data_IF_746758556810
#
_entry.id   IF_746758556810
#
_cell.length_a   1.000
_cell.length_b   1.000
_cell.length_c   1.000
_cell.angle_alpha   90.00
_cell.angle_beta   90.00
_cell.angle_gamma   90.00
#
_symmetry.space_group_name_H-M   'P 1'
#
loop_
_entity.id
_entity.type
_entity.pdbx_description
1 polymer ?
#
# COMPACT_ATOMS: atom_id res chain seq x y z
N UNK A 1 4.91 29.99 -0.48
CA UNK A 1 5.60 29.79 0.42
C UNK A 1 5.28 28.40 1.16
N UNK A 2 6.51 27.46 1.08
CA UNK A 2 6.52 26.01 1.43
C UNK A 2 6.05 25.71 3.35
N UNK A 3 4.96 24.68 3.56
CA UNK A 3 5.22 24.95 4.93
C UNK A 3 6.74 24.18 5.44
N UNK A 4 6.87 25.04 6.48
CA UNK A 4 8.15 24.93 6.96
C UNK A 4 7.76 22.89 7.83
N UNK A 5 8.82 21.84 7.69
CA UNK A 5 9.09 20.35 7.94
C UNK A 5 8.10 20.67 9.13
N UNK A 6 7.83 21.13 9.95
CA UNK A 6 7.27 21.45 11.39
C UNK A 6 5.92 22.02 11.20
N UNK A 7 5.53 22.02 10.38
CA UNK A 7 3.61 22.01 10.08
C UNK A 7 3.29 20.72 9.31
N UNK A 8 4.07 20.28 8.26
CA UNK A 8 3.74 18.65 8.29
C UNK A 8 3.45 18.20 9.47
N UNK A 9 4.18 17.76 10.18
CA UNK A 9 4.27 16.89 11.57
C UNK A 9 3.29 17.66 12.26
N UNK A 10 3.12 18.89 12.30
CA UNK A 10 1.90 19.62 13.48
C UNK A 10 0.79 19.12 12.64
N UNK A 11 0.45 19.27 11.84
CA UNK A 11 -0.85 18.96 10.51
C UNK A 11 -0.82 17.25 11.32
N UNK A 12 -0.25 15.98 11.09
CA UNK A 12 -0.11 14.83 11.23
C UNK A 12 -0.82 14.84 13.03
N UNK A 13 -0.28 15.94 14.04
CA UNK A 13 0.08 15.56 15.69
C UNK A 13 -1.52 16.21 15.54
N UNK A 14 -2.00 17.00 14.52
CA UNK A 14 -3.03 17.50 14.72
C UNK A 14 -4.00 16.73 14.15
N UNK A 15 -4.10 15.54 13.27
CA UNK A 15 -5.09 14.65 13.08
C UNK A 15 -5.33 13.34 14.01
N UNK A 16 -3.94 13.10 14.80
CA UNK A 16 -3.96 12.50 15.98
C UNK A 16 -4.66 12.80 17.07
N UNK A 17 -4.51 13.56 17.32
CA UNK A 17 -5.11 15.02 18.53
C UNK A 17 -6.09 15.06 18.36
N UNK A 18 -6.54 15.41 17.10
CA UNK A 18 -7.83 15.52 16.89
C UNK A 18 -9.07 14.56 16.32
N UNK A 19 -8.50 13.10 16.17
CA UNK A 19 -9.41 11.87 15.89
C UNK A 19 -9.66 11.39 17.57
N UNK A 20 -8.37 11.23 18.62
CA UNK A 20 -8.28 11.04 20.08
C UNK A 20 -9.35 11.88 20.50
N UNK A 21 -9.78 12.95 19.87
CA UNK A 21 -10.59 14.00 21.24
C UNK A 21 -9.99 14.95 21.51
N UNK A 22 -10.38 16.35 20.91
CA UNK A 22 -9.57 17.23 21.85
C UNK A 22 -9.25 17.48 22.91
N UNK A 23 -10.46 17.25 24.22
CA UNK A 23 -10.68 16.67 25.11
C UNK A 23 -9.80 16.31 25.75
N UNK A 24 -8.82 15.15 25.57
CA UNK A 24 -8.44 14.15 25.90
C UNK A 24 -6.62 15.05 26.71
N UNK A 25 -6.77 15.84 25.80
CA UNK A 25 -4.92 16.54 25.62
C UNK A 25 -5.45 18.32 25.68
N UNK A 26 -7.10 18.73 26.19
CA UNK A 26 -7.05 20.05 26.42
C UNK A 26 -6.59 20.31 27.51
N UNK A 27 -5.54 21.69 27.65
CA UNK A 27 -4.67 21.72 28.56
C UNK A 27 -3.11 21.75 29.54
N UNK A 28 -2.34 21.45 27.93
CA UNK A 28 -0.95 20.94 28.23
C UNK A 28 -0.20 21.37 27.02
N UNK A 29 -0.23 22.52 26.33
CA UNK A 29 0.40 23.01 25.33
C UNK A 29 1.88 22.15 25.12
N UNK A 30 2.63 21.97 26.58
CA UNK A 30 3.84 21.53 26.54
C UNK A 30 3.76 20.10 26.14
N UNK A 31 2.78 19.27 26.38
CA UNK A 31 2.31 18.17 25.88
C UNK A 31 2.14 17.71 24.12
N UNK A 32 1.65 18.98 23.56
CA UNK A 32 1.74 19.07 22.16
C UNK A 32 2.90 18.96 21.77
N UNK A 33 4.04 20.13 22.01
CA UNK A 33 5.39 20.25 21.58
C UNK A 33 5.82 19.28 21.61
N UNK A 34 6.06 18.54 22.97
CA UNK A 34 6.72 17.39 23.24
C UNK A 34 6.32 16.23 22.38
N UNK A 35 4.94 15.81 22.57
CA UNK A 35 4.67 15.08 21.13
C UNK A 35 5.21 15.16 19.42
N UNK A 36 5.03 16.59 19.63
CA UNK A 36 5.52 16.73 18.03
C UNK A 36 7.20 16.32 17.83
N UNK A 37 7.62 16.94 18.68
CA UNK A 37 9.13 16.56 18.73
C UNK A 37 9.63 15.07 19.07
N UNK A 38 9.10 14.25 19.61
CA UNK A 38 8.86 12.75 19.84
C UNK A 38 8.72 12.09 18.66
N UNK A 39 7.46 12.83 17.90
CA UNK A 39 7.13 11.78 16.39
C UNK A 39 7.81 12.38 15.31
N UNK A 40 8.72 13.44 15.26
CA UNK A 40 9.75 13.94 14.40
C UNK A 40 11.00 12.70 14.91
N UNK A 41 11.08 12.65 15.96
CA UNK A 41 12.68 11.59 16.32
C UNK A 41 12.24 10.55 15.93
N UNK A 42 11.08 9.70 16.12
CA UNK A 42 10.34 8.54 15.57
C UNK A 42 10.65 8.96 14.22
N UNK A 43 9.98 9.17 13.47
CA UNK A 43 10.14 9.44 12.10
C UNK A 43 11.48 9.55 11.19
N UNK A 44 12.57 10.51 12.20
CA UNK A 44 13.66 10.53 11.36
C UNK A 44 14.37 9.06 11.64
N UNK A 45 14.58 8.43 12.91
CA UNK A 45 14.94 6.65 13.07
C UNK A 45 14.43 6.11 12.31
N UNK A 46 13.21 5.77 11.87
CA UNK A 46 12.41 4.84 10.80
C UNK A 46 12.81 5.25 9.80
N UNK A 47 12.88 6.44 9.06
CA UNK A 47 13.41 6.64 8.10
C UNK A 47 14.83 6.38 7.48
N UNK A 48 16.39 6.60 8.63
CA UNK A 48 17.65 6.39 8.43
C UNK A 48 17.04 4.75 8.47
N UNK A 49 16.58 3.72 9.27
CA UNK A 49 15.73 2.38 9.14
C UNK A 49 15.97 2.10 7.55
N UNK A 50 14.62 2.78 6.80
CA UNK A 50 14.62 2.27 6.02
C UNK A 50 15.64 2.83 4.40
N UNK A 51 16.44 3.40 5.06
CA UNK A 51 17.26 3.72 4.07
C UNK A 51 18.33 2.31 3.81
N UNK A 52 18.54 1.50 5.16
CA UNK A 52 19.53 0.67 5.26
C UNK A 52 18.57 -0.87 4.94
N UNK A 53 17.15 -0.42 3.87
CA UNK A 53 16.50 -1.76 3.69
C UNK A 53 17.00 -2.24 1.93
N UNK A 54 17.06 -3.76 1.73
CA UNK A 54 17.50 -3.65 0.33
C UNK A 54 15.86 -4.46 0.13
N UNK A 55 14.97 -3.75 -1.01
CA UNK A 55 14.15 -3.70 -1.37
C UNK A 55 13.72 -4.67 -2.96
N UNK A 56 14.86 -5.40 -2.91
CA UNK A 56 15.46 -6.21 -4.35
C UNK A 56 14.33 -7.49 -4.74
N UNK A 57 13.80 -7.53 -3.70
CA UNK A 57 12.26 -8.86 -3.78
C UNK A 57 11.37 -8.26 -3.92
N UNK A 58 10.75 -7.96 -5.27
CA UNK A 58 9.61 -7.26 -5.59
C UNK A 58 8.06 -7.86 -4.82
N UNK A 59 8.54 -9.49 -5.13
CA UNK A 59 7.14 -10.04 -4.47
C UNK A 59 6.70 -9.89 -3.13
N UNK A 60 8.02 -10.12 -2.03
CA UNK A 60 7.86 -10.22 -0.73
C UNK A 60 7.22 -9.10 0.13
N UNK A 61 7.35 -8.22 -0.63
CA UNK A 61 6.84 -7.05 0.06
C UNK A 61 5.54 -6.98 -0.05
N UNK A 62 4.56 -7.41 -1.04
CA UNK A 62 3.30 -6.93 -1.62
C UNK A 62 2.48 -8.47 -0.69
N UNK A 63 3.21 -9.52 -0.36
CA UNK A 63 3.15 -10.91 0.17
C UNK A 63 3.01 -10.46 1.85
N UNK A 64 3.93 -9.74 2.70
CA UNK A 64 4.04 -9.09 3.70
C UNK A 64 2.98 -8.08 4.36
N UNK A 65 2.31 -7.25 3.20
CA UNK A 65 1.03 -6.24 3.56
C UNK A 65 -0.12 -7.04 3.89
N UNK A 66 -0.13 -8.51 3.34
CA UNK A 66 -1.41 -9.20 3.53
C UNK A 66 -1.29 -10.16 4.74
N UNK A 67 -0.63 -10.19 5.45
CA UNK A 67 -0.18 -11.28 6.75
C UNK A 67 -1.27 -10.92 8.00
N UNK A 68 -1.55 -11.80 8.49
CA UNK A 68 -2.66 -11.87 9.59
C UNK A 68 -1.69 -10.97 10.87
N UNK A 69 -2.90 -10.30 11.49
CA UNK A 69 -2.48 -8.84 12.55
C UNK A 69 -1.59 -9.55 13.28
N UNK A 70 -1.74 -10.71 14.32
CA UNK A 70 -1.38 -11.69 14.87
C UNK A 70 0.38 -11.43 14.80
N UNK A 71 0.71 -12.07 13.69
CA UNK A 71 1.78 -11.78 12.84
C UNK A 71 2.80 -10.50 12.78
N UNK A 72 1.90 -9.50 12.20
CA UNK A 72 2.47 -8.31 11.99
C UNK A 72 2.75 -7.33 13.97
N UNK A 73 1.60 -7.97 14.80
CA UNK A 73 2.26 -7.29 16.05
C UNK A 73 3.10 -8.52 16.10
N UNK A 74 3.68 -9.89 16.68
CA UNK A 74 4.55 -10.35 17.13
C UNK A 74 6.53 -9.68 16.70
N UNK A 75 5.98 -9.57 15.19
CA UNK A 75 7.20 -8.92 14.80
C UNK A 75 7.37 -7.57 15.44
N UNK A 76 6.82 -7.04 15.14
CA UNK A 76 6.44 -5.32 15.60
C UNK A 76 7.13 -5.17 17.29
N UNK A 77 6.58 -6.41 18.06
CA UNK A 77 7.28 -6.60 19.35
C UNK A 77 8.99 -6.92 19.53
N UNK A 78 8.69 -8.14 18.50
CA UNK A 78 10.32 -9.02 18.68
C UNK A 78 11.17 -8.15 18.21
N UNK A 79 10.87 -7.68 16.87
CA UNK A 79 11.78 -7.02 16.25
C UNK A 79 12.15 -5.96 15.95
N UNK A 80 11.24 -4.69 16.04
CA UNK A 80 11.10 -3.48 15.86
C UNK A 80 11.10 -2.45 17.49
N UNK A 81 10.31 -2.85 17.82
CA UNK A 81 10.43 -2.22 19.28
C UNK A 81 11.00 -2.46 20.36
N UNK A 82 11.88 -3.94 20.09
CA UNK A 82 12.48 -4.94 21.11
C UNK A 82 13.56 -5.01 20.06
N UNK A 83 15.07 -4.81 20.32
CA UNK A 83 15.99 -5.08 19.55
C UNK A 83 16.34 -6.63 19.61
N UNK A 84 16.04 -7.46 18.51
CA UNK A 84 16.01 -8.56 17.94
C UNK A 84 17.01 -9.28 17.34
N UNK A 85 18.48 -8.96 17.19
CA UNK A 85 19.50 -9.66 16.59
C UNK A 85 20.27 -10.38 17.28
N UNK A 86 19.76 -10.96 18.56
CA UNK A 86 19.68 -12.36 18.99
C UNK A 86 19.66 -12.45 20.72
N UNK A 87 18.09 -13.28 20.60
CA UNK A 87 17.73 -13.09 22.27
C UNK A 87 18.49 -14.52 22.79
N UNK A 88 18.41 -14.16 24.16
CA UNK A 88 19.01 -15.64 25.34
C UNK A 88 20.63 -15.06 25.53
N UNK A 89 21.71 -13.46 26.04
CA UNK A 89 21.82 -14.01 27.62
C UNK A 89 21.43 -13.01 28.31
N UNK A 90 21.11 -11.76 28.56
CA UNK A 90 21.58 -10.61 28.94
C UNK A 90 19.82 -9.63 28.90
N UNK A 91 18.60 -10.00 29.13
CA UNK A 91 17.57 -9.31 29.19
C UNK A 91 16.95 -8.40 28.43
N UNK A 92 15.95 -7.88 28.15
CA UNK A 92 15.03 -7.65 26.99
C UNK A 92 15.72 -5.89 26.72
N UNK A 93 16.11 -5.36 26.25
CA UNK A 93 16.71 -4.09 26.01
C UNK A 93 15.57 -3.39 24.78
N UNK A 94 14.89 -2.59 25.09
CA UNK A 94 13.97 -1.66 24.37
C UNK A 94 14.69 -1.11 22.97
N UNK A 95 14.32 -1.14 22.05
CA UNK A 95 15.18 -0.66 20.76
C UNK A 95 14.97 0.87 20.76
N UNK A 96 15.86 2.12 20.40
CA UNK A 96 15.34 3.42 20.23
C UNK A 96 14.42 3.54 19.73
N UNK A 97 13.55 3.22 18.67
CA UNK A 97 12.31 3.42 18.15
C UNK A 97 11.33 3.13 19.22
N UNK A 98 11.74 1.36 20.34
CA UNK A 98 10.39 1.50 20.85
C UNK A 98 10.66 2.13 22.24
N UNK A 99 11.49 2.77 22.50
CA UNK A 99 11.37 3.77 23.47
C UNK A 99 10.93 4.93 23.17
N UNK A 100 10.87 5.39 22.02
CA UNK A 100 9.85 6.57 21.27
C UNK A 100 8.94 6.04 21.70
N UNK A 101 8.09 5.04 20.84
CA UNK A 101 6.90 4.32 20.55
C UNK A 101 6.02 4.76 22.19
N UNK A 102 6.88 3.63 22.76
CA UNK A 102 6.27 3.41 24.50
C UNK A 102 6.04 5.14 24.79
N UNK A 103 7.24 6.27 24.84
CA UNK A 103 6.83 7.20 25.52
C UNK A 103 5.96 8.15 24.71
N UNK A 104 5.73 8.18 23.78
CA UNK A 104 4.87 8.70 22.87
C UNK A 104 3.07 8.48 23.18
N UNK A 105 3.57 6.61 23.46
CA UNK A 105 2.21 6.55 24.22
C UNK A 105 1.50 6.40 25.54
N UNK A 106 2.58 6.49 26.11
CA UNK A 106 2.68 7.21 27.37
C UNK A 106 1.95 8.51 27.63
N UNK A 107 2.15 9.39 26.54
CA UNK A 107 1.21 11.28 26.56
C UNK A 107 -0.46 10.99 26.73
N UNK A 108 -0.58 9.45 25.64
CA UNK A 108 -2.37 9.59 25.87
C UNK A 108 -2.99 8.97 26.95
N UNK A 109 -4.25 9.61 27.42
CA UNK A 109 -4.88 8.81 28.14
C UNK A 109 -4.99 7.50 28.15
N UNK A 110 -5.33 6.71 29.24
CA UNK A 110 -5.53 5.30 28.86
C UNK A 110 -6.02 4.61 27.61
N UNK A 111 -7.96 5.61 27.97
CA UNK A 111 -8.70 4.66 27.23
C UNK A 111 -8.45 5.21 25.68
N UNK A 112 -7.29 6.04 25.71
CA UNK A 112 -6.83 6.50 23.91
C UNK A 112 -5.93 5.90 23.89
N UNK A 113 -4.89 5.04 24.80
CA UNK A 113 -3.57 4.49 24.09
C UNK A 113 -3.96 3.59 23.12
N UNK A 114 -4.80 2.67 23.15
CA UNK A 114 -5.12 1.42 22.34
C UNK A 114 -5.42 1.81 20.39
N UNK A 115 -6.02 3.05 20.73
CA UNK A 115 -6.07 3.87 19.52
C UNK A 115 -4.97 4.54 18.97
N UNK A 116 -4.17 5.11 19.61
CA UNK A 116 -2.82 5.64 19.46
C UNK A 116 -1.36 4.91 18.95
N UNK A 117 -1.91 3.60 19.52
CA UNK A 117 -0.63 2.21 19.21
C UNK A 117 -1.04 1.82 18.10
N UNK A 118 -2.33 1.43 17.84
CA UNK A 118 -2.86 1.48 16.02
C UNK A 118 -2.52 2.10 15.26
N UNK A 119 -2.73 3.51 15.06
CA UNK A 119 -2.32 4.09 14.48
C UNK A 119 -0.88 4.75 14.04
N UNK A 120 0.04 4.94 15.56
CA UNK A 120 1.54 5.08 15.25
C UNK A 120 2.32 3.63 14.68
N UNK A 121 1.14 2.48 14.61
CA UNK A 121 1.61 1.24 14.21
C UNK A 121 1.19 1.32 13.01
N UNK A 122 0.62 1.74 12.42
CA UNK A 122 -0.05 1.60 11.04
C UNK A 122 0.79 2.71 10.23
N UNK A 123 0.87 4.02 10.96
CA UNK A 123 1.21 4.91 10.17
C UNK A 123 3.23 5.18 9.59
N UNK A 124 3.93 4.82 10.93
CA UNK A 124 5.44 4.69 11.53
C UNK A 124 5.97 3.60 11.36
N UNK A 125 5.57 2.68 11.88
CA UNK A 125 6.03 1.34 12.32
C UNK A 125 6.05 0.50 11.08
N UNK A 126 4.66 -0.09 10.42
CA UNK A 126 4.32 -0.57 9.53
C UNK A 126 5.36 -1.50 8.58
N UNK A 127 6.53 -0.36 7.89
CA UNK A 127 7.08 -0.46 7.03
C UNK A 127 8.66 -1.37 7.72
N UNK A 128 9.22 -1.30 8.97
CA UNK A 128 10.10 -1.48 9.90
C UNK A 128 9.66 -3.08 9.87
N UNK A 129 8.54 -3.24 10.29
CA UNK A 129 7.91 -4.15 10.50
C UNK A 129 7.98 -5.68 9.53
N UNK A 130 7.56 -4.92 8.23
CA UNK A 130 7.55 -5.83 7.08
C UNK A 130 9.00 -6.13 6.91
N UNK A 131 9.82 -5.09 6.92
CA UNK A 131 11.31 -5.20 6.74
C UNK A 131 12.04 -6.31 8.23
N UNK A 132 11.36 -6.51 9.23
CA UNK A 132 12.17 -6.98 9.67
C UNK A 132 11.18 -8.28 10.18
N UNK A 133 10.47 -9.05 8.98
CA UNK A 133 9.78 -10.57 9.05
C UNK A 133 10.86 -10.97 7.91
N UNK A 134 11.14 -12.37 9.08
CA UNK A 134 12.19 -13.10 8.09
C UNK A 134 11.35 -14.21 7.47
N UNK A 135 12.19 -14.74 6.40
CA UNK A 135 11.28 -15.86 5.33
C UNK A 135 10.24 -16.57 5.94
N UNK A 136 10.63 -17.56 7.23
CA UNK A 136 9.94 -18.96 8.21
C UNK A 136 8.68 -17.52 8.36
N UNK A 137 9.09 -16.34 9.12
CA UNK A 137 7.75 -15.64 9.57
C UNK A 137 6.87 -15.70 8.52
N UNK A 138 7.36 -15.60 7.16
CA UNK A 138 6.38 -15.09 5.74
C UNK A 138 5.58 -16.43 5.28
N UNK A 139 5.64 -17.55 6.22
CA UNK A 139 4.46 -18.15 5.78
C UNK A 139 3.28 -18.15 6.04
N UNK A 140 3.41 -17.35 7.11
CA UNK A 140 1.73 -17.09 8.08
C UNK A 140 0.42 -16.69 6.82
N UNK A 141 0.78 -16.27 5.70
CA UNK A 141 -0.66 -16.20 4.08
C UNK A 141 0.16 -17.05 3.62
N UNK A 142 -0.42 -18.34 3.35
CA UNK A 142 -0.39 -19.17 2.07
C UNK A 142 -0.40 -18.57 0.69
N UNK A 143 0.17 -18.58 -0.16
CA UNK A 143 -0.35 -18.14 -1.31
C UNK A 143 -1.28 -19.09 -1.99
N UNK A 144 -2.40 -19.20 -2.72
CA UNK A 144 -2.60 -19.70 -3.47
C UNK A 144 -2.63 -19.62 -4.85
N UNK A 145 -2.08 -19.91 -5.79
CA UNK A 145 -1.68 -19.85 -7.35
C UNK A 145 -2.83 -21.02 -7.96
N UNK A 146 -3.34 -19.92 -8.54
CA UNK A 146 -4.76 -20.61 -9.68
C UNK A 146 -3.78 -20.71 -11.04
N UNK A 147 -3.27 -21.77 -11.33
CA UNK A 147 -2.25 -22.09 -12.87
C UNK A 147 -3.54 -22.88 -13.69
N UNK A 148 -3.71 -21.92 -14.34
CA UNK A 148 -5.19 -22.47 -15.10
C UNK A 148 -4.84 -21.61 -16.37
N UNK A 149 -4.36 -22.33 -17.46
CA UNK A 149 -4.22 -22.14 -18.74
C UNK A 149 -5.37 -22.18 -19.46
N UNK A 150 -6.63 -22.32 -19.57
CA UNK A 150 -7.78 -22.67 -19.97
C UNK A 150 -7.91 -22.04 -21.10
N UNK A 151 -8.00 -22.78 -22.43
CA UNK A 151 -8.30 -22.67 -23.35
C UNK A 151 -9.67 -23.43 -23.69
N UNK A 152 -10.92 -22.50 -23.91
CA UNK A 152 -12.13 -23.20 -23.96
C UNK A 152 -13.28 -22.16 -23.92
N UNK A 153 -14.41 -22.61 -23.43
CA UNK A 153 -15.47 -21.73 -23.05
C UNK A 153 -15.36 -20.78 -21.32
N UNK A 154 -16.02 -19.58 -21.65
CA UNK A 154 -16.01 -18.30 -20.38
C UNK A 154 -16.44 -18.45 -19.22
N UNK A 155 -18.06 -19.74 -19.49
CA UNK A 155 -18.55 -19.99 -18.50
C UNK A 155 -17.54 -21.10 -17.59
N UNK A 156 -17.15 -21.67 -18.37
CA UNK A 156 -16.31 -22.88 -17.74
C UNK A 156 -15.23 -22.53 -17.20
N UNK A 157 -14.50 -21.34 -17.35
CA UNK A 157 -13.43 -20.93 -17.05
C UNK A 157 -13.78 -20.33 -15.78
N UNK A 158 -14.90 -19.54 -15.60
CA UNK A 158 -15.17 -18.77 -14.30
C UNK A 158 -15.63 -19.84 -13.54
N UNK A 159 -16.40 -20.73 -13.74
CA UNK A 159 -16.94 -21.40 -12.76
C UNK A 159 -15.04 -22.42 -11.99
N UNK A 160 -14.67 -22.83 -12.57
CA UNK A 160 -13.14 -23.36 -12.23
C UNK A 160 -12.68 -22.34 -11.60
N UNK A 161 -12.38 -20.87 -11.99
CA UNK A 161 -12.06 -19.77 -10.78
C UNK A 161 -12.88 -19.51 -9.68
N UNK A 162 -14.01 -19.73 -9.41
CA UNK A 162 -15.39 -19.68 -8.59
C UNK A 162 -14.56 -20.71 -7.61
N UNK A 163 -14.58 -22.28 -7.87
CA UNK A 163 -14.84 -23.49 -7.71
C UNK A 163 -13.05 -23.38 -6.78
N UNK A 164 -11.79 -22.96 -7.24
CA UNK A 164 -10.47 -22.72 -7.01
C UNK A 164 -10.94 -21.52 -5.57
N UNK A 165 -11.65 -20.47 -5.50
CA UNK A 165 -12.22 -19.71 -4.57
C UNK A 165 -13.04 -19.98 -3.26
N UNK A 166 -13.46 -20.67 -3.89
CA UNK A 166 -14.37 -21.49 -3.03
C UNK A 166 -13.36 -22.84 -2.18
N UNK A 167 -12.01 -23.40 -2.50
CA UNK A 167 -11.31 -24.59 -1.97
C UNK A 167 -10.75 -23.83 -0.98
N UNK A 168 -10.55 -22.82 -1.17
CA UNK A 168 -9.36 -21.67 -0.12
C UNK A 168 -10.26 -20.86 0.94
N UNK A 169 -12.22 -21.35 0.73
CA UNK A 169 -12.55 -20.54 1.71
C UNK A 169 -12.72 -21.70 2.90
N UNK A 170 -11.87 -20.47 3.98
CA UNK A 170 -11.82 -20.86 5.27
C UNK A 170 -10.98 -21.62 5.76
N UNK A 171 -9.95 -21.36 4.94
CA UNK A 171 -8.42 -21.82 5.04
C UNK A 171 -7.26 -20.40 5.47
N UNK A 172 -6.56 -20.69 5.66
CA UNK A 172 -5.55 -19.05 6.11
C UNK A 172 -4.80 -19.01 5.12
N UNK A 173 -5.48 -18.99 3.86
CA UNK A 173 -5.04 -18.41 2.59
C UNK A 173 -5.14 -17.01 2.48
N UNK A 174 -4.43 -15.88 2.60
CA UNK A 174 -5.02 -14.73 2.29
C UNK A 174 -4.32 -13.48 1.08
N UNK A 175 -3.64 -14.39 0.12
CA UNK A 175 -3.27 -14.26 -1.04
C UNK A 175 -3.85 -15.17 -2.30
N UNK A 176 -3.62 -14.73 -3.38
CA UNK A 176 -4.23 -14.99 -4.50
C UNK A 176 -3.48 -14.60 -5.93
N UNK A 177 -2.68 -15.43 -6.27
CA UNK A 177 -1.62 -15.36 -7.41
C UNK A 177 -2.66 -16.04 -8.46
N UNK A 178 -2.68 -15.16 -10.00
CA UNK A 178 -3.05 -15.24 -11.02
C UNK A 178 -2.32 -14.69 -12.19
N UNK A 179 -0.96 -14.48 -11.73
CA UNK A 179 0.15 -14.02 -12.54
C UNK A 179 -0.19 -14.61 -13.68
N UNK A 180 0.25 -13.88 -14.92
CA UNK A 180 0.62 -14.40 -16.36
C UNK A 180 -0.63 -15.95 -16.62
N UNK A 181 -1.71 -15.46 -16.21
CA UNK A 181 -3.07 -16.53 -16.38
C UNK A 181 -4.03 -16.37 -17.97
N UNK A 182 -3.77 -14.78 -18.34
CA UNK A 182 -4.84 -14.26 -19.49
C UNK A 182 -5.95 -14.91 -19.10
N UNK A 183 -6.46 -13.91 -17.64
CA UNK A 183 -7.77 -14.28 -17.18
C UNK A 183 -8.57 -13.42 -17.61
N UNK A 184 -7.86 -12.27 -18.17
CA UNK A 184 -8.72 -11.11 -18.74
C UNK A 184 -9.10 -11.28 -20.17
N UNK A 185 -8.66 -12.53 -20.95
CA UNK A 185 -8.90 -13.40 -22.09
C UNK A 185 -10.10 -14.44 -22.17
N UNK A 186 -9.88 -15.07 -21.17
CA UNK A 186 -10.66 -16.08 -20.66
C UNK A 186 -11.49 -15.65 -20.07
N UNK A 187 -11.90 -15.15 -18.94
CA UNK A 187 -13.29 -14.91 -18.64
C UNK A 187 -14.08 -13.57 -19.13
N UNK A 188 -13.38 -12.61 -19.89
CA UNK A 188 -13.79 -11.48 -20.18
C UNK A 188 -14.41 -10.29 -18.85
N UNK A 189 -15.38 -9.58 -19.24
CA UNK A 189 -15.45 -8.30 -19.07
C UNK A 189 -16.32 -8.61 -17.71
N UNK A 190 -17.63 -9.85 -18.25
CA UNK A 190 -18.67 -10.20 -17.35
C UNK A 190 -17.75 -11.25 -16.03
N UNK A 191 -17.33 -12.40 -16.75
CA UNK A 191 -16.25 -13.48 -15.73
C UNK A 191 -15.56 -12.79 -15.08
N UNK A 192 -14.86 -11.75 -15.34
CA UNK A 192 -13.79 -10.64 -14.74
C UNK A 192 -14.58 -10.05 -13.33
N UNK A 193 -15.67 -9.27 -13.38
CA UNK A 193 -16.67 -8.87 -12.71
C UNK A 193 -17.54 -9.75 -11.34
N UNK A 194 -17.91 -10.75 -12.33
CA UNK A 194 -17.98 -12.44 -11.34
C UNK A 194 -16.78 -12.77 -10.40
N UNK A 195 -15.75 -13.28 -10.94
CA UNK A 195 -14.39 -13.35 -10.12
C UNK A 195 -14.08 -12.51 -9.07
N UNK A 196 -14.17 -11.00 -9.59
CA UNK A 196 -14.24 -10.20 -8.53
C UNK A 196 -15.36 -10.17 -6.93
N UNK A 197 -16.80 -10.27 -7.91
CA UNK A 197 -17.87 -10.70 -6.35
C UNK A 197 -17.37 -12.02 -5.63
N UNK A 198 -17.19 -12.70 -6.39
CA UNK A 198 -16.66 -14.22 -5.67
C UNK A 198 -16.12 -13.87 -4.74
N UNK A 199 -14.92 -13.14 -4.21
CA UNK A 199 -13.99 -13.11 -3.49
C UNK A 199 -14.49 -11.72 -2.35
N UNK A 200 -15.63 -11.31 -2.53
CA UNK A 200 -16.12 -10.73 -1.57
C UNK A 200 -16.45 -11.96 0.08
N UNK A 201 -16.34 -13.41 -0.30
CA UNK A 201 -17.07 -14.13 0.37
C UNK A 201 -15.66 -15.36 0.78
N UNK A 202 -14.27 -14.71 0.73
CA UNK A 202 -12.84 -15.04 0.85
C UNK A 202 -12.53 -14.35 2.06
N UNK A 203 -11.26 -15.00 2.66
CA UNK A 203 -10.79 -13.96 3.35
C UNK A 203 -9.32 -13.43 2.50
N UNK A 204 -9.51 -13.65 1.18
CA UNK A 204 -8.10 -12.90 0.48
C UNK A 204 -7.97 -11.41 0.69
N UNK A 205 -6.85 -11.52 1.28
CA UNK A 205 -6.36 -9.48 0.65
C UNK A 205 -5.46 -9.18 0.24
N UNK A 206 -4.34 -10.25 -0.48
CA UNK A 206 -4.00 -9.71 -1.79
C UNK A 206 -4.58 -10.51 -3.11
N UNK A 207 -4.29 -9.72 -3.97
CA UNK A 207 -4.66 -9.60 -5.29
C UNK A 207 -3.83 -9.59 -6.23
N UNK A 208 -2.76 -10.44 -7.05
CA UNK A 208 -2.43 -10.53 -7.94
C UNK A 208 -2.86 -11.06 -9.71
N UNK A 209 -3.25 -10.13 -10.09
CA UNK A 209 -3.33 -9.77 -11.52
C UNK A 209 -2.68 -9.59 -12.47
N UNK A 210 -1.52 -9.50 -12.30
CA UNK A 210 -0.18 -9.32 -13.20
C UNK A 210 -0.15 -9.96 -14.31
N UNK A 211 0.10 -9.04 -15.43
CA UNK A 211 0.31 -9.74 -16.87
C UNK A 211 -1.21 -10.52 -17.34
N UNK A 212 -2.23 -9.97 -17.30
CA UNK A 212 -3.46 -10.46 -17.44
C UNK A 212 -4.20 -10.06 -18.92
N UNK A 213 -3.48 -8.90 -19.30
CA UNK A 213 -4.03 -8.34 -20.45
C UNK A 213 -5.48 -7.68 -20.01
N UNK A 214 -5.40 -7.14 -19.11
CA UNK A 214 -7.18 -6.88 -18.38
C UNK A 214 -7.17 -5.27 -19.28
N UNK A 215 -6.19 -4.41 -20.21
CA UNK A 215 -6.56 -3.59 -20.63
C UNK A 215 -7.44 -3.70 -22.16
N UNK A 216 -6.70 -4.83 -22.55
CA UNK A 216 -7.22 -5.15 -23.77
C UNK A 216 -8.69 -5.63 -24.02
N UNK A 217 -8.70 -6.72 -22.52
CA UNK A 217 -10.13 -7.41 -22.67
C UNK A 217 -11.11 -6.93 -22.05
N UNK A 218 -11.01 -6.17 -21.20
CA UNK A 218 -11.68 -5.48 -20.25
C UNK A 218 -12.45 -3.89 -20.69
N UNK A 219 -11.25 -3.72 -21.50
CA UNK A 219 -11.31 -1.93 -21.43
C UNK A 219 -11.91 -0.73 -20.73
N UNK A 220 -12.51 0.02 -20.35
CA UNK A 220 -12.78 1.50 -19.82
C UNK A 220 -13.83 0.97 -18.56
N UNK A 221 -15.03 0.51 -19.08
CA UNK A 221 -16.34 0.23 -18.59
C UNK A 221 -15.84 -1.04 -17.78
N UNK A 222 -15.17 -1.80 -18.09
CA UNK A 222 -15.18 -3.78 -17.62
C UNK A 222 -14.25 -3.30 -16.21
N UNK A 223 -13.05 -2.60 -16.44
CA UNK A 223 -12.37 -2.75 -15.43
C UNK A 223 -12.54 -1.64 -14.12
N UNK A 224 -13.62 -0.65 -14.54
CA UNK A 224 -13.91 0.29 -13.74
C UNK A 224 -15.20 -0.30 -12.85
N UNK A 225 -15.96 -1.52 -13.68
CA UNK A 225 -17.05 -2.41 -12.97
C UNK A 225 -16.31 -3.23 -12.26
N UNK A 226 -15.21 -4.12 -12.70
CA UNK A 226 -14.09 -4.68 -11.84
C UNK A 226 -13.62 -4.00 -10.62
N UNK A 227 -13.46 -2.98 -10.52
CA UNK A 227 -12.86 -2.92 -9.03
C UNK A 227 -14.20 -2.25 -8.22
N UNK A 228 -15.03 -1.76 -8.76
CA UNK A 228 -16.35 -1.53 -7.94
C UNK A 228 -16.67 -2.61 -6.92
N UNK A 229 -16.76 -3.83 -8.44
CA UNK A 229 -17.22 -5.01 -7.52
C UNK A 229 -15.83 -5.61 -7.05
N UNK A 230 -15.25 -5.45 -6.57
CA UNK A 230 -14.21 -5.86 -4.99
C UNK A 230 -14.57 -5.49 -3.82
N UNK A 231 -15.30 -3.69 -4.08
CA UNK A 231 -16.16 -3.18 -2.67
C UNK A 231 -16.91 -4.53 -1.88
N UNK A 232 -16.38 -3.95 -0.50
CA UNK A 232 -16.63 -4.87 0.53
C UNK A 232 -15.99 -6.23 0.38
N UNK A 233 -15.01 -6.68 -0.29
CA UNK A 233 -13.79 -7.75 0.29
C UNK A 233 -13.15 -7.59 1.14
N UNK A 234 -12.48 -8.55 1.20
CA UNK A 234 -11.09 -8.37 2.34
C UNK A 234 -9.58 -7.75 1.33
N UNK A 235 -9.79 -8.05 0.23
CA UNK A 235 -8.75 -7.04 -0.32
C UNK A 235 -8.46 -5.63 0.25
N UNK A 236 -6.62 -5.87 0.50
CA UNK A 236 -6.07 -4.50 0.69
C UNK A 236 -5.19 -4.33 -0.18
N UNK A 237 -4.28 -5.45 -0.83
CA UNK A 237 -2.99 -4.98 -1.58
C UNK A 237 -4.09 -5.42 -3.44
N UNK A 238 -3.88 -4.74 -4.17
CA UNK A 238 -4.12 -4.78 -5.90
C UNK A 238 -2.75 -4.54 -6.30
N UNK A 239 -2.34 -5.55 -7.10
CA UNK A 239 -1.67 -5.69 -8.08
C UNK A 239 -1.89 -5.89 -9.73
N UNK A 240 -1.73 -4.94 -10.28
CA UNK A 240 -2.30 -4.97 -11.74
C UNK A 240 -1.28 -4.57 -12.86
N UNK A 241 0.29 -4.81 -12.08
CA UNK A 241 1.45 -4.70 -13.26
C UNK A 241 1.63 -5.09 -14.63
N UNK A 242 2.06 -4.75 -15.45
CA UNK A 242 2.22 -4.85 -17.24
C UNK A 242 0.30 -5.61 -17.16
N UNK A 243 -0.83 -4.64 -17.17
CA UNK A 243 -1.86 -5.00 -17.80
C UNK A 243 -2.40 -4.36 -19.11
N UNK A 244 -1.20 -3.22 -19.66
CA UNK A 244 -1.83 -2.30 -20.67
C UNK A 244 -2.85 -1.18 -20.56
N UNK A 245 -2.93 -1.04 -18.89
CA UNK A 245 -4.06 -0.14 -18.79
C UNK A 245 -4.18 1.28 -19.69
N UNK A 246 -2.80 2.04 -19.57
CA UNK A 246 -2.58 3.28 -20.07
C UNK A 246 -3.23 3.27 -21.64
N UNK A 247 -2.37 2.47 -22.58
CA UNK A 247 -2.82 2.04 -24.13
C UNK A 247 -4.92 2.30 -24.26
N UNK A 248 -5.33 1.29 -23.24
CA UNK A 248 -6.38 0.89 -23.55
C UNK A 248 -7.44 1.74 -22.72
N UNK A 249 -7.29 2.31 -21.81
CA UNK A 249 -8.15 3.25 -20.91
C UNK A 249 -7.94 5.05 -21.42
N UNK A 250 -6.91 5.16 -21.52
CA UNK A 250 -6.45 6.77 -21.95
C UNK A 250 -6.92 7.40 -20.32
N UNK A 251 -6.79 8.56 -20.88
CA UNK A 251 -6.68 9.73 -19.61
C UNK A 251 -8.46 9.48 -18.84
N UNK A 252 -9.39 9.26 -19.40
CA UNK A 252 -10.30 9.39 -19.11
C UNK A 252 -11.10 8.44 -18.33
N UNK A 253 -10.52 7.17 -19.50
CA UNK A 253 -10.43 5.90 -18.40
C UNK A 253 -9.20 5.55 -17.01
N UNK A 254 -8.34 6.02 -16.81
CA UNK A 254 -7.60 6.03 -15.89
C UNK A 254 -8.45 6.93 -14.80
N UNK A 255 -8.48 8.15 -14.96
CA UNK A 255 -9.02 9.09 -13.96
C UNK A 255 -10.76 8.12 -13.30
N UNK A 256 -11.66 7.27 -14.50
CA UNK A 256 -13.05 6.75 -13.58
C UNK A 256 -12.06 5.91 -12.85
N UNK A 257 -11.05 5.25 -13.09
CA UNK A 257 -10.46 3.82 -12.40
C UNK A 257 -9.84 4.34 -11.22
N UNK A 258 -9.36 5.37 -11.14
CA UNK A 258 -8.80 5.64 -10.04
C UNK A 258 -9.92 6.12 -9.18
N UNK A 259 -11.10 7.01 -9.42
CA UNK A 259 -12.47 7.17 -8.34
C UNK A 259 -12.88 5.99 -8.51
N UNK A 260 -13.23 5.07 -9.03
CA UNK A 260 -13.45 3.46 -8.73
C UNK A 260 -13.36 3.04 -7.49
N UNK A 261 -12.04 3.14 -7.35
CA UNK A 261 -11.29 3.03 -6.41
C UNK A 261 -11.53 3.43 -4.71
N UNK A 262 -12.56 4.53 -4.93
CA UNK A 262 -13.11 5.15 -4.09
C UNK A 262 -14.12 4.32 -3.27
N UNK A 263 -14.01 4.46 -1.87
CA UNK A 263 -14.82 3.63 -1.14
C UNK A 263 -14.37 1.92 -1.44
N UNK A 264 -13.13 1.43 -2.23
CA UNK A 264 -12.68 0.19 -2.32
C UNK A 264 -12.03 0.28 -0.64
N UNK A 265 -11.72 -1.18 -0.17
CA UNK A 265 -10.70 -1.52 1.10
C UNK A 265 -9.29 -1.25 0.58
N UNK A 266 -9.05 -1.07 -1.07
CA UNK A 266 -7.78 -1.11 -1.21
C UNK A 266 -6.35 -0.26 -0.72
N UNK A 267 -5.60 -0.96 0.07
CA UNK A 267 -4.51 0.24 0.72
C UNK A 267 -3.33 -0.17 -0.45
N UNK A 268 -3.12 -0.47 -1.01
CA UNK A 268 -1.97 -1.16 -1.98
C UNK A 268 -2.28 -0.99 -3.27
N UNK A 269 -1.95 -0.43 -4.24
CA UNK A 269 -2.22 -0.15 -5.54
C UNK A 269 -1.12 -0.51 -6.47
N UNK A 270 -0.57 -1.54 -7.22
CA UNK A 270 0.56 -1.47 -8.31
C UNK A 270 0.20 -1.98 -9.62
N UNK A 271 0.44 -1.01 -10.03
CA UNK A 271 -0.25 -0.82 -11.53
C UNK A 271 1.55 -0.12 -12.48
N UNK A 272 2.77 -0.06 -11.92
CA UNK A 272 3.38 -0.30 -12.74
C UNK A 272 3.52 -0.92 -14.39
N UNK A 273 4.05 -0.68 -15.36
CA UNK A 273 4.48 -1.24 -16.70
C UNK A 273 3.16 -1.85 -17.47
N UNK A 274 2.26 -0.57 -17.19
CA UNK A 274 1.06 -0.23 -17.98
C UNK A 274 0.83 0.74 -19.04
N UNK A 275 2.00 1.67 -19.08
CA UNK A 275 2.50 2.45 -20.00
C UNK A 275 1.45 3.55 -19.81
N UNK A 276 1.01 3.72 -18.87
CA UNK A 276 0.37 5.22 -18.31
C UNK A 276 1.07 6.59 -18.83
N UNK A 277 2.99 6.53 -18.61
CA UNK A 277 3.45 7.47 -18.76
C UNK A 277 3.53 8.09 -19.79
N UNK A 278 3.40 7.02 -20.95
CA UNK A 278 3.43 6.97 -22.34
C UNK A 278 2.30 7.55 -23.08
N UNK A 279 0.75 6.93 -22.62
CA UNK A 279 -0.67 7.09 -22.93
C UNK A 279 -1.27 8.55 -22.29
N UNK A 280 -1.34 8.49 -20.87
CA UNK A 280 -1.49 10.02 -20.31
C UNK A 280 -0.96 11.14 -20.32
N UNK A 281 0.55 11.02 -20.57
CA UNK A 281 1.61 12.10 -20.29
C UNK A 281 1.55 12.79 -19.32
N UNK A 282 2.31 13.78 -18.90
CA UNK A 282 2.52 14.68 -17.64
C UNK A 282 1.40 15.09 -17.00
N UNK A 283 0.23 15.45 -17.51
CA UNK A 283 -1.05 16.47 -17.17
C UNK A 283 -2.13 15.00 -17.02
N UNK A 284 -2.26 14.21 -17.68
CA UNK A 284 -2.96 12.97 -17.76
C UNK A 284 -2.53 12.51 -16.20
N UNK A 285 -1.28 11.89 -16.28
CA UNK A 285 -0.83 11.37 -14.91
C UNK A 285 -1.29 12.47 -13.67
N UNK A 286 -0.95 13.52 -13.95
CA UNK A 286 -1.62 14.72 -12.78
C UNK A 286 -3.20 14.49 -12.26
N UNK A 287 -3.58 14.47 -13.35
CA UNK A 287 -5.11 13.89 -12.95
C UNK A 287 -5.55 12.21 -12.32
N UNK A 288 -4.86 11.73 -12.89
CA UNK A 288 -5.04 10.10 -12.41
C UNK A 288 -4.34 10.43 -10.85
N UNK A 289 -3.80 11.47 -10.76
CA UNK A 289 -3.23 11.17 -9.11
C UNK A 289 -4.06 12.03 -8.34
N UNK A 290 -4.81 13.62 -9.07
CA UNK A 290 -5.82 13.82 -8.04
C UNK A 290 -7.55 13.15 -7.87
N UNK A 291 -7.62 12.23 -9.00
CA UNK A 291 -8.44 11.39 -8.64
C UNK A 291 -8.69 10.06 -7.93
N UNK A 292 -6.70 10.10 -7.21
CA UNK A 292 -6.76 9.02 -6.21
C UNK A 292 -7.37 9.84 -5.06
N UNK A 293 -7.53 10.97 -4.80
CA UNK A 293 -8.17 11.61 -3.40
C UNK A 293 -9.38 10.94 -2.90
N UNK A 294 -9.51 10.77 -1.91
CA UNK A 294 -11.01 10.25 -0.68
C UNK A 294 -10.40 8.13 -1.63
N UNK A 295 -9.35 8.24 -1.73
CA UNK A 295 -9.10 6.78 -2.12
C UNK A 295 -8.61 6.24 -0.53
N UNK A 296 -8.71 4.68 -0.18
CA UNK A 296 -8.02 4.31 1.11
C UNK A 296 -6.13 3.89 0.38
N UNK A 297 -5.70 4.26 -0.67
CA UNK A 297 -4.43 4.19 -0.87
C UNK A 297 -3.52 4.15 -0.64
N UNK A 298 -2.66 3.96 0.38
CA UNK A 298 -1.13 4.43 1.06
C UNK A 298 0.01 3.76 0.36
N UNK A 299 0.03 2.98 -0.03
CA UNK A 299 1.23 3.01 -1.49
C UNK A 299 1.11 2.63 -2.48
N UNK A 300 1.25 2.88 -3.71
CA UNK A 300 0.84 3.50 -5.19
C UNK A 300 2.58 2.69 -5.74
N UNK A 301 2.51 1.68 -6.51
CA UNK A 301 3.45 1.35 -7.43
C UNK A 301 2.99 1.55 -8.88
N UNK A 302 4.47 2.39 -9.60
CA UNK A 302 4.11 3.00 -10.78
C UNK A 302 5.56 2.71 -11.47
N UNK A 303 6.39 1.11 -11.36
CA UNK A 303 7.47 1.03 -11.78
C UNK A 303 7.13 0.86 -13.41
N UNK A 304 8.38 1.46 -13.97
CA UNK A 304 8.26 1.77 -15.34
C UNK A 304 7.48 3.21 -16.16
N UNK A 305 6.70 3.30 -15.23
CA UNK A 305 5.78 4.56 -15.50
C UNK A 305 6.28 5.81 -15.63
N UNK A 306 7.15 6.48 -16.85
CA UNK A 306 8.12 7.48 -17.05
C UNK A 306 7.55 8.81 -17.21
N UNK A 307 7.01 9.99 -17.46
CA UNK A 307 6.48 11.03 -17.19
C UNK A 307 7.43 11.94 -16.93
N UNK A 308 9.09 11.61 -16.89
CA UNK A 308 10.43 12.40 -16.63
C UNK A 308 10.52 13.16 -14.95
N UNK A 309 11.60 13.46 -14.76
CA UNK A 309 11.63 14.03 -13.08
C UNK A 309 10.90 15.38 -13.07
N UNK A 310 10.71 16.25 -14.26
CA UNK A 310 9.72 17.25 -13.76
C UNK A 310 8.66 16.77 -13.64
N UNK A 311 8.03 16.07 -14.48
CA UNK A 311 6.70 14.95 -14.35
C UNK A 311 6.28 14.51 -12.98
N UNK A 312 7.88 14.17 -12.40
CA UNK A 312 7.26 13.00 -11.15
C UNK A 312 6.97 14.03 -10.33
N UNK A 313 7.76 15.48 -10.34
CA UNK A 313 7.65 16.14 -8.97
C UNK A 313 6.18 16.76 -9.36
N UNK A 314 5.76 17.35 -10.55
CA UNK A 314 4.14 17.49 -9.88
C UNK A 314 3.57 16.71 -9.91
N UNK A 315 3.43 15.39 -10.32
CA UNK A 315 2.97 14.08 -10.02
C UNK A 315 2.43 13.97 -8.52
N UNK A 316 4.18 13.70 -7.72
CA UNK A 316 3.99 13.80 -6.83
C UNK A 316 3.41 14.77 -5.83
N UNK A 317 3.31 16.01 -6.36
CA UNK A 317 2.39 17.36 -5.43
C UNK A 317 1.15 16.65 -5.76
N UNK A 318 1.06 16.64 -6.88
CA UNK A 318 -1.00 16.20 -6.94
C UNK A 318 -1.24 15.33 -6.11
N UNK A 319 -0.47 14.17 -5.56
CA UNK A 319 -0.85 13.64 -4.47
C UNK A 319 -0.73 13.84 -3.17
N UNK A 320 -0.32 15.49 -2.49
CA UNK A 320 -0.74 15.64 -1.66
C UNK A 320 -1.92 15.82 -1.49
N UNK A 321 -2.54 15.24 -0.71
CA UNK A 321 -4.63 15.25 -0.46
C UNK A 321 -4.66 13.61 -0.40
N UNK A 322 -4.00 12.99 -1.24
CA UNK A 322 -4.71 11.57 -1.68
C UNK A 322 -4.15 11.01 -0.20
N UNK A 323 -3.31 11.06 0.69
CA UNK A 323 -3.17 10.07 1.75
C UNK A 323 -2.27 9.13 1.26
N UNK A 324 -1.53 9.06 0.03
CA UNK A 324 -0.41 8.08 -0.45
C UNK A 324 0.71 9.03 0.38
N UNK A 325 1.57 7.96 0.99
CA UNK A 325 2.65 7.88 1.78
C UNK A 325 3.94 7.25 1.41
N UNK A 326 3.90 6.57 0.36
CA UNK A 326 4.83 5.27 -0.07
C UNK A 326 4.32 5.65 -1.95
N UNK A 327 5.16 6.00 -2.73
CA UNK A 327 5.77 6.05 -3.96
C UNK A 327 6.71 5.02 -4.57
N UNK A 328 6.33 3.72 -5.02
CA UNK A 328 6.98 3.04 -5.95
C UNK A 328 7.61 3.27 -7.23
N UNK A 329 8.65 3.36 -7.65
CA UNK A 329 8.77 4.01 -8.84
C UNK A 329 9.85 2.39 -9.48
N UNK A 330 10.08 1.49 -8.88
CA UNK A 330 10.74 0.60 -9.70
C UNK A 330 11.84 1.29 -10.39
N UNK A 331 12.67 0.19 -11.06
CA UNK A 331 14.06 1.16 -11.99
C UNK A 331 13.79 1.99 -12.92
N UNK A 332 13.61 2.97 -12.84
CA UNK A 332 13.58 4.52 -13.64
C UNK A 332 15.00 4.89 -13.91
N UNK A 333 14.93 5.43 -14.87
CA UNK A 333 15.75 6.01 -15.50
C UNK A 333 16.31 7.18 -14.73
N UNK A 334 15.81 7.54 -13.70
CA UNK A 334 15.53 8.48 -12.39
C UNK A 334 17.33 8.10 -11.68
N UNK A 335 18.15 8.83 -12.25
CA UNK A 335 19.34 9.21 -11.15
C UNK A 335 19.82 9.21 -9.41
N UNK A 336 20.53 8.83 -9.22
CA UNK A 336 20.03 8.95 -7.36
C UNK A 336 20.01 10.42 -6.96
N UNK A 337 20.58 11.11 -7.89
CA UNK A 337 19.93 12.76 -7.53
C UNK A 337 19.13 13.13 -8.04
N UNK A 338 18.22 13.07 -9.13
CA UNK A 338 16.84 13.24 -9.34
C UNK A 338 15.91 12.30 -8.01
N UNK A 339 16.78 11.42 -7.34
CA UNK A 339 15.67 11.34 -6.34
C UNK A 339 15.92 12.01 -5.30
N UNK A 340 17.08 12.37 -4.15
CA UNK A 340 17.77 13.52 -3.72
C UNK A 340 16.94 14.81 -3.73
N UNK A 341 16.16 15.17 -5.10
CA UNK A 341 15.73 16.05 -5.58
C UNK A 341 14.01 16.28 -5.18
N UNK A 342 13.72 14.92 -5.15
CA UNK A 342 12.44 14.03 -5.36
C UNK A 342 12.30 14.29 -3.66
N UNK A 343 12.55 13.74 -2.99
CA UNK A 343 12.51 13.65 -1.58
C UNK A 343 12.78 15.17 -0.71
N UNK A 344 14.00 16.00 -1.19
CA UNK A 344 13.42 16.85 -0.96
C UNK A 344 12.79 18.18 -1.01
N UNK A 345 12.06 17.48 -2.02
CA UNK A 345 11.05 18.86 -2.56
C UNK A 345 9.94 18.46 -2.27
N UNK A 346 9.67 16.66 -1.84
CA UNK A 346 8.16 16.27 -1.23
C UNK A 346 8.12 15.39 -0.32
N UNK A 347 8.69 16.05 1.06
CA UNK A 347 9.15 15.15 2.33
C UNK A 347 7.98 14.23 2.85
N UNK A 348 6.71 14.40 2.31
CA UNK A 348 5.35 13.89 2.91
C UNK A 348 5.76 12.42 2.36
N UNK A 349 6.22 12.14 0.95
CA UNK A 349 5.92 10.99 0.26
C UNK A 349 7.44 10.35 0.46
N UNK A 350 7.22 9.15 0.60
CA UNK A 350 8.25 8.28 0.74
C UNK A 350 8.67 7.61 -1.05
N UNK A 351 10.06 7.68 -1.62
CA UNK A 351 10.24 7.03 -2.48
C UNK A 351 10.77 5.75 -2.69
N UNK A 352 10.47 5.00 -3.45
CA UNK A 352 11.18 3.69 -3.49
C UNK A 352 11.25 2.94 -4.77
N UNK A 353 12.74 2.10 -4.80
CA UNK A 353 12.99 1.41 -6.09
C UNK A 353 12.51 0.28 -6.28
#
# INVERSE_FOLDING_TARGET
MNPLPHTAIMNEVGEIIGMVGTQAMEGLSQSQENMAELLGKLEDLVNQRRKEIDYTYYWDYERRLCQNDEAFEKTLQEKVLYNSKKWLKIGKKQSEIGKLYFKIISLFPEDAQKLAKKRIQEEYLMDLVFESMEGDELEGGEEYKIQNQVGGDREENLEKYIEEIRKIRGSEIRSLNLWNNKSGKYLGTDGMIEFARALKRSRIRALNLSRNELGEHLGTDGIVEFVRALKGSEIRSLILWNNELGKHLGVDGMVKFAEALGGSGIQHLDIGNNELGEYLGTDGMIKFAEALEGSKIKSLGLGGEYPGLYGMIRFAKALEGSGIKSLKLGHHKLSVESLEVLEKKIPNIHFRY
#
